data_IF_244176689580
#
_entry.id   IF_244176689580
#
_cell.length_a   1.000
_cell.length_b   1.000
_cell.length_c   1.000
_cell.angle_alpha   90.00
_cell.angle_beta   90.00
_cell.angle_gamma   90.00
#
_symmetry.space_group_name_H-M   'P 1'
#
loop_
_entity.id
_entity.type
_entity.pdbx_description
1 polymer ?
#
# COMPACT_ATOMS: atom_id res chain seq x y z
N UNK A 1 11.57 10.90 11.64
CA UNK A 1 10.74 10.95 10.56
C UNK A 1 9.83 9.83 10.55
N UNK A 2 8.35 9.55 10.34
CA UNK A 2 8.01 8.23 10.47
C UNK A 2 7.30 7.88 8.79
N UNK A 3 7.64 7.23 8.60
CA UNK A 3 7.73 6.21 7.28
C UNK A 3 6.05 5.53 7.35
N UNK A 4 4.91 5.41 6.41
CA UNK A 4 3.74 5.21 6.70
C UNK A 4 4.04 4.42 5.40
N UNK A 5 3.69 3.10 4.87
CA UNK A 5 3.78 2.16 3.83
C UNK A 5 2.05 1.81 3.69
N UNK A 6 1.56 2.99 3.09
CA UNK A 6 -0.11 2.05 2.52
C UNK A 6 -0.43 0.95 1.83
N UNK A 7 -1.20 0.49 1.99
CA UNK A 7 -1.56 -0.60 1.11
C UNK A 7 -2.48 -0.28 -0.52
N UNK A 8 -2.88 -0.75 -0.99
CA UNK A 8 -3.40 -0.40 -2.37
C UNK A 8 -4.81 0.20 -1.97
N UNK A 9 -5.62 -0.73 -0.86
CA UNK A 9 -7.10 -0.01 -1.09
C UNK A 9 -7.00 1.70 -0.31
N UNK A 10 -5.78 1.71 0.48
CA UNK A 10 -6.05 2.66 1.09
C UNK A 10 -5.43 3.81 0.05
N UNK A 11 -4.45 3.61 -0.54
CA UNK A 11 -3.91 4.38 -1.51
C UNK A 11 -5.04 4.36 -2.47
N UNK A 12 -6.00 4.02 -3.09
CA UNK A 12 -7.25 3.59 -3.46
C UNK A 12 -8.46 4.45 -2.57
N UNK A 13 -8.65 4.61 -1.67
CA UNK A 13 -9.38 5.52 -1.07
C UNK A 13 -8.84 7.07 -0.57
N UNK A 14 -7.67 7.03 -1.00
CA UNK A 14 -7.19 8.87 -0.96
C UNK A 14 -7.17 9.45 -1.81
N UNK A 15 -7.76 7.93 -3.02
CA UNK A 15 -7.30 8.82 -4.49
C UNK A 15 -8.66 8.68 -5.46
N UNK A 16 -9.77 8.15 -4.76
CA UNK A 16 -11.08 8.11 -5.14
C UNK A 16 -12.33 8.60 -4.14
N UNK A 17 -12.67 9.81 -3.77
CA UNK A 17 -13.62 10.14 -3.10
C UNK A 17 -15.13 9.01 -3.17
N UNK A 18 -15.36 8.63 -3.88
CA UNK A 18 -16.30 7.90 -3.77
C UNK A 18 -16.38 6.21 -3.59
N UNK A 19 -14.84 5.95 -3.03
CA UNK A 19 -14.54 4.80 -2.05
C UNK A 19 -15.54 5.04 -0.96
N UNK A 20 -15.49 3.43 -0.63
CA UNK A 20 -16.45 3.28 0.92
C UNK A 20 -15.66 3.96 2.22
N UNK A 21 -14.08 3.77 2.14
CA UNK A 21 -13.18 4.01 3.27
C UNK A 21 -12.37 5.66 2.52
N UNK A 22 -12.70 6.44 1.68
CA UNK A 22 -12.44 7.78 1.44
C UNK A 22 -11.96 8.57 2.87
N UNK A 23 -13.42 8.47 3.35
CA UNK A 23 -13.52 9.72 4.45
C UNK A 23 -12.55 8.69 5.35
N UNK A 24 -12.45 8.02 5.92
CA UNK A 24 -11.80 7.58 7.23
C UNK A 24 -10.14 7.36 6.35
N UNK A 25 -10.12 7.42 5.17
CA UNK A 25 -8.73 7.45 4.98
C UNK A 25 -8.04 8.87 5.28
N UNK A 26 -8.72 9.62 4.97
CA UNK A 26 -8.36 11.59 5.04
C UNK A 26 -8.42 12.07 6.14
N UNK A 27 -9.17 11.44 7.28
CA UNK A 27 -9.00 11.72 8.47
C UNK A 27 -7.81 11.19 8.93
N UNK A 28 -7.31 9.68 8.62
CA UNK A 28 -6.44 9.18 9.38
C UNK A 28 -5.12 9.84 8.48
N UNK A 29 -4.90 10.54 7.64
CA UNK A 29 -4.00 11.21 6.84
C UNK A 29 -3.61 12.49 7.93
N UNK A 30 -4.86 13.17 8.06
CA UNK A 30 -4.97 14.54 8.61
C UNK A 30 -4.25 14.38 9.88
N UNK A 31 -4.19 13.45 10.89
CA UNK A 31 -3.86 13.47 11.66
C UNK A 31 -2.22 13.35 12.24
N UNK A 32 -2.04 12.22 11.16
CA UNK A 32 -0.02 12.26 10.92
C UNK A 32 0.41 13.33 11.41
N UNK A 33 2.01 13.00 12.24
CA UNK A 33 2.97 13.58 12.22
C UNK A 33 3.16 14.60 11.15
N UNK A 34 3.60 16.14 11.42
CA UNK A 34 3.97 16.92 10.74
C UNK A 34 5.39 16.25 9.96
N UNK A 35 5.97 15.90 10.31
CA UNK A 35 7.09 15.02 9.84
C UNK A 35 6.77 13.40 9.61
N UNK A 36 6.43 12.92 8.25
CA UNK A 36 6.22 12.21 8.12
C UNK A 36 6.06 11.61 6.79
N UNK A 37 6.64 10.73 5.93
CA UNK A 37 5.96 10.46 4.38
C UNK A 37 5.61 9.41 4.23
N UNK A 38 4.70 9.00 3.17
CA UNK A 38 3.66 7.84 2.53
C UNK A 38 4.84 7.45 1.59
N UNK A 39 4.95 5.86 1.63
CA UNK A 39 5.76 5.46 0.64
C UNK A 39 5.04 4.85 -0.09
N UNK A 40 5.06 5.02 -1.60
CA UNK A 40 4.70 4.10 -2.71
C UNK A 40 6.27 2.86 -3.07
N UNK A 41 5.58 1.68 -2.91
CA UNK A 41 6.33 0.92 -3.97
C UNK A 41 6.39 0.00 -4.97
N UNK A 42 7.19 -0.05 -5.89
CA UNK A 42 6.69 -0.52 -7.47
C UNK A 42 5.24 -1.35 -7.26
N UNK A 43 5.20 -2.21 -6.41
CA UNK A 43 4.04 -3.05 -6.20
C UNK A 43 3.10 -2.31 -5.91
N UNK A 44 2.83 -1.04 -5.18
CA UNK A 44 1.77 -0.72 -4.82
C UNK A 44 1.34 0.66 -6.08
N UNK A 45 2.38 0.89 -6.74
CA UNK A 45 2.25 2.27 -8.00
C UNK A 45 2.08 1.33 -9.02
N UNK A 46 1.75 0.25 -9.22
CA UNK A 46 1.32 -0.69 -10.31
C UNK A 46 -0.42 -1.04 -10.10
N UNK A 47 -0.53 -1.34 -9.01
CA UNK A 47 -1.61 -1.71 -7.97
C UNK A 47 -2.36 -0.85 -7.85
N UNK A 48 -2.08 0.32 -7.97
CA UNK A 48 -2.89 1.88 -7.82
C UNK A 48 -3.24 1.98 -9.76
N UNK A 49 -2.40 1.85 -10.56
CA UNK A 49 -2.72 2.45 -11.73
C UNK A 49 -3.76 1.06 -12.32
N UNK A 50 -3.35 -0.11 -11.95
CA UNK A 50 -4.44 -1.47 -12.27
C UNK A 50 -5.74 -1.12 -11.63
N UNK A 51 -5.92 -0.66 -10.60
CA UNK A 51 -7.15 -0.72 -9.91
C UNK A 51 -8.03 0.95 -10.44
N UNK A 52 -7.26 1.53 -10.82
CA UNK A 52 -8.16 2.91 -11.31
C UNK A 52 -8.72 2.75 -12.66
N UNK A 53 -7.89 1.66 -13.35
CA UNK A 53 -8.26 1.37 -14.41
C UNK A 53 -9.13 0.31 -14.60
N UNK A 54 -9.29 -0.42 -13.99
CA UNK A 54 -10.79 -0.94 -13.43
C UNK A 54 -11.93 -1.26 -13.22
N UNK A 55 -13.02 -1.74 -14.70
CA UNK A 55 -14.15 -1.26 -14.33
C UNK A 55 -15.16 -1.90 -13.57
N UNK A 56 -14.30 -3.14 -13.18
CA UNK A 56 -14.98 -4.08 -12.02
C UNK A 56 -15.02 -3.20 -10.86
N UNK A 57 -13.98 -2.68 -10.29
CA UNK A 57 -13.68 -1.59 -9.41
C UNK A 57 -13.85 -0.22 -9.23
N UNK A 58 -14.14 0.42 -10.40
CA UNK A 58 -14.15 1.97 -10.65
C UNK A 58 -15.66 2.32 -11.34
N UNK A 59 -16.41 1.03 -11.90
CA UNK A 59 -17.59 1.85 -12.74
C UNK A 59 -17.38 2.65 -13.57
N UNK A 60 -18.70 3.62 -13.37
CA UNK A 60 -18.26 4.67 -14.23
C UNK A 60 -17.53 6.07 -13.94
N UNK A 61 -16.52 5.73 -13.00
CA UNK A 61 -15.76 6.60 -12.64
C UNK A 61 -13.98 5.72 -13.44
N UNK A 62 -13.75 4.86 -14.28
CA UNK A 62 -13.11 4.15 -14.59
C UNK A 62 -11.69 5.12 -15.50
N UNK A 63 -10.20 5.11 -15.04
CA UNK A 63 -9.79 5.88 -15.63
C UNK A 63 -9.50 5.23 -17.06
N UNK A 64 -8.50 6.25 -17.60
CA UNK A 64 -7.94 5.83 -18.81
C UNK A 64 -6.46 5.64 -18.34
N UNK A 65 -5.59 4.70 -18.74
CA UNK A 65 -4.05 4.85 -18.21
C UNK A 65 -3.40 6.14 -18.20
N UNK A 66 -3.66 7.45 -19.07
CA UNK A 66 -3.38 8.67 -19.18
C UNK A 66 -3.41 9.40 -17.82
N UNK A 67 -5.09 9.21 -17.25
CA UNK A 67 -5.57 9.93 -16.28
C UNK A 67 -5.46 9.12 -15.04
N UNK A 68 -4.81 7.83 -14.61
CA UNK A 68 -4.21 6.92 -14.03
C UNK A 68 -2.88 7.49 -13.78
N UNK A 69 -2.11 7.71 -14.54
CA UNK A 69 -1.18 7.91 -14.38
C UNK A 69 -0.24 9.77 -13.40
N UNK A 70 -1.35 10.38 -14.28
CA UNK A 70 -2.33 11.57 -13.58
C UNK A 70 -2.44 11.61 -12.19
N UNK A 71 -2.83 10.79 -11.80
CA UNK A 71 -3.37 11.09 -10.04
C UNK A 71 -1.79 10.28 -9.50
N UNK A 72 -1.67 9.28 -10.48
CA UNK A 72 0.00 9.28 -9.33
C UNK A 72 0.93 10.13 -9.34
N UNK A 73 1.34 10.74 -10.26
CA UNK A 73 2.17 12.26 -10.77
C UNK A 73 1.88 13.24 -9.39
N UNK A 74 0.00 13.27 -9.45
CA UNK A 74 -0.03 14.35 -8.53
C UNK A 74 0.25 13.68 -7.43
N UNK A 75 0.08 13.02 -6.79
CA UNK A 75 0.69 11.87 -5.30
C UNK A 75 2.18 12.59 -5.20
N UNK A 76 2.87 12.56 -6.20
CA UNK A 76 4.12 12.94 -6.06
C UNK A 76 4.94 14.24 -5.92
N UNK A 77 3.48 14.80 -6.41
CA UNK A 77 4.00 16.80 -6.16
C UNK A 77 4.12 16.88 -4.75
N UNK A 78 3.08 15.98 -3.65
CA UNK A 78 3.31 16.30 -1.88
C UNK A 78 4.77 15.85 -1.71
N UNK A 79 5.54 16.57 -1.28
CA UNK A 79 7.14 16.27 -0.90
C UNK A 79 6.83 15.08 0.38
N UNK A 80 6.06 15.32 0.82
CA UNK A 80 5.22 14.08 1.81
C UNK A 80 5.12 12.64 1.20
N UNK A 81 4.57 12.47 -0.05
CA UNK A 81 4.75 11.32 -0.75
C UNK A 81 5.80 10.78 -1.61
N UNK A 82 6.52 9.60 -1.81
CA UNK A 82 7.68 9.30 -2.46
C UNK A 82 7.28 8.05 -2.75
N UNK A 83 8.12 7.99 -4.00
CA UNK A 83 8.43 6.11 -4.17
C UNK A 83 9.77 5.94 -3.83
N UNK A 84 9.63 4.80 -3.07
CA UNK A 84 11.36 4.36 -2.64
C UNK A 84 11.64 2.47 -3.11
N UNK A 85 12.85 2.80 -3.35
CA UNK A 85 13.38 1.65 -4.07
C UNK A 85 12.93 0.55 -3.32
N UNK A 86 13.59 -0.57 -3.98
CA UNK A 86 13.27 -1.84 -2.92
C UNK A 86 14.56 -2.01 -1.63
N UNK A 87 14.29 -2.28 -0.44
CA UNK A 87 15.10 -2.28 0.39
C UNK A 87 16.38 -3.02 -0.28
N UNK A 88 17.42 -3.46 0.16
CA UNK A 88 18.72 -3.96 0.10
C UNK A 88 17.99 -5.28 0.27
N UNK A 89 17.99 -5.93 1.49
CA UNK A 89 17.59 -7.14 2.33
C UNK A 89 16.17 -7.74 1.96
N UNK A 90 15.56 -6.89 0.77
CA UNK A 90 13.79 -7.60 0.42
C UNK A 90 13.54 -8.65 0.31
N UNK A 91 14.35 -9.45 -0.68
CA UNK A 91 14.53 -10.95 -0.91
C UNK A 91 14.07 -11.68 0.38
N UNK A 92 15.40 -12.27 1.22
CA UNK A 92 15.47 -12.22 2.35
C UNK A 92 14.57 -12.38 3.30
N UNK A 93 14.05 -10.63 3.56
CA UNK A 93 12.96 -10.76 4.11
C UNK A 93 11.41 -11.15 3.76
N UNK A 94 10.83 -11.12 2.42
CA UNK A 94 10.01 -11.41 1.86
C UNK A 94 9.95 -13.11 1.82
N UNK A 95 10.99 -13.85 1.71
CA UNK A 95 10.84 -15.61 2.23
C UNK A 95 10.52 -15.66 3.54
N UNK A 96 11.50 -14.82 4.40
CA UNK A 96 10.92 -15.38 5.63
C UNK A 96 9.10 -14.98 6.18
N UNK A 97 8.65 -14.16 5.33
CA UNK A 97 7.47 -13.58 5.75
C UNK A 97 6.40 -14.46 5.11
N UNK A 98 7.34 -15.37 3.79
CA UNK A 98 6.21 -16.84 3.03
C UNK A 98 6.19 -18.04 4.46
N UNK A 99 7.41 -17.75 4.81
CA UNK A 99 7.65 -19.08 5.19
C UNK A 99 6.23 -20.25 6.25
N UNK A 100 5.51 -18.85 7.08
CA UNK A 100 4.05 -19.72 7.35
C UNK A 100 3.47 -20.45 6.86
N UNK A 101 3.44 -20.22 5.16
CA UNK A 101 2.18 -20.75 4.42
C UNK A 101 2.83 -21.26 3.21
N UNK A 102 4.23 -21.84 3.39
CA UNK A 102 5.29 -22.30 2.58
C UNK A 102 4.76 -23.97 2.29
N UNK A 103 4.14 -24.50 2.42
CA UNK A 103 3.52 -26.00 3.17
C UNK A 103 2.03 -26.07 1.94
N UNK A 104 1.63 -24.80 1.55
CA UNK A 104 0.32 -24.55 1.45
C UNK A 104 0.28 -23.60 -0.12
N UNK A 105 -0.62 -24.06 -1.16
CA UNK A 105 -1.07 -23.27 -2.14
C UNK A 105 -1.80 -21.98 -1.77
N UNK A 106 -0.66 -20.71 -1.27
CA UNK A 106 -2.10 -19.59 -1.11
C UNK A 106 -1.19 -18.41 -1.96
N UNK A 107 -2.03 -18.21 -3.13
CA UNK A 107 -2.07 -17.47 -3.97
C UNK A 107 -1.72 -15.93 -3.57
N UNK A 108 -2.57 -16.01 -3.05
CA UNK A 108 -3.28 -14.60 -1.78
C UNK A 108 -2.96 -14.01 -0.68
N UNK A 109 -1.84 -14.75 -0.24
CA UNK A 109 -0.36 -14.43 0.98
C UNK A 109 0.45 -13.92 0.42
N UNK A 110 0.72 -14.14 -1.04
CA UNK A 110 2.13 -13.38 -1.75
C UNK A 110 1.90 -11.98 -1.81
N UNK A 111 1.31 -11.08 -1.82
CA UNK A 111 1.21 -9.80 -2.05
C UNK A 111 1.10 -9.55 -0.76
N UNK A 112 0.08 -10.09 0.50
CA UNK A 112 0.41 -10.10 2.07
C UNK A 112 1.88 -9.51 2.09
N UNK A 113 1.86 -11.21 2.18
CA UNK A 113 3.73 -10.60 3.02
C UNK A 113 4.78 -10.26 2.02
N UNK A 114 4.60 -9.96 0.58
CA UNK A 114 5.37 -8.69 0.50
C UNK A 114 5.10 -7.25 0.82
N UNK A 115 3.73 -6.90 0.81
CA UNK A 115 3.81 -5.90 1.64
C UNK A 115 4.27 -5.70 3.18
N UNK A 116 4.07 -6.68 3.95
CA UNK A 116 4.59 -7.17 5.32
C UNK A 116 6.11 -7.02 5.04
N UNK A 117 6.86 -7.51 4.22
CA UNK A 117 8.37 -7.51 3.96
C UNK A 117 9.45 -6.31 3.94
N UNK A 118 8.01 -5.42 2.85
CA UNK A 118 8.73 -4.24 2.01
C UNK A 118 8.63 -3.28 3.71
N UNK A 119 7.85 -3.35 4.13
CA UNK A 119 7.14 -2.05 5.62
C UNK A 119 8.51 -2.76 6.95
N UNK A 120 8.63 -3.65 7.15
CA UNK A 120 9.67 -4.06 8.13
C UNK A 120 11.39 -4.04 7.62
N UNK A 121 11.43 -3.99 5.90
CA UNK A 121 12.85 -4.22 5.62
C UNK A 121 13.14 -1.86 5.75
N UNK A 122 12.32 -1.20 5.40
CA UNK A 122 12.12 0.13 5.57
C UNK A 122 11.91 0.97 6.99
N UNK A 123 12.00 -0.06 8.10
CA UNK A 123 10.78 0.47 8.81
C UNK A 123 9.68 1.49 9.09
N UNK A 124 8.94 1.25 7.87
CA UNK A 124 7.72 1.78 8.41
C UNK A 124 6.31 1.12 8.33
N UNK A 125 5.76 2.36 8.93
CA UNK A 125 4.56 1.12 9.61
C UNK A 125 3.31 1.20 8.01
N UNK A 126 3.11 -0.18 8.15
CA UNK A 126 2.12 -1.03 7.33
C UNK A 126 0.64 -0.04 7.70
N UNK A 127 -0.09 0.38 6.47
CA UNK A 127 -1.19 1.12 6.74
C UNK A 127 -2.55 0.29 5.75
N UNK A 128 -3.49 -0.36 6.38
CA UNK A 128 -4.50 -0.87 5.73
C UNK A 128 -5.83 -1.18 6.63
N UNK A 129 -6.14 -1.52 5.55
CA UNK A 129 -8.17 -1.31 6.17
C UNK A 129 -8.29 -2.80 6.20
N UNK A 130 -7.53 -3.71 5.30
CA UNK A 130 -7.65 -5.32 5.70
C UNK A 130 -7.45 -5.96 6.87
N UNK A 131 -8.37 -6.15 7.68
CA UNK A 131 -8.37 -6.69 9.52
C UNK A 131 -7.27 -7.99 9.28
N UNK A 132 -7.48 -8.82 7.99
CA UNK A 132 -6.86 -10.31 7.51
C UNK A 132 -5.17 -10.05 7.91
N UNK A 133 -4.83 -8.87 7.43
CA UNK A 133 -3.38 -8.26 6.75
C UNK A 133 -3.05 -7.56 8.50
N UNK A 134 -3.59 -6.86 8.46
CA UNK A 134 -3.03 -5.90 9.98
C UNK A 134 -3.05 -7.51 11.16
N UNK A 135 -3.58 -8.24 11.74
CA UNK A 135 -3.61 -9.05 12.36
C UNK A 135 -2.75 -10.16 11.86
N UNK A 136 -2.21 -10.40 10.93
CA UNK A 136 -1.02 -11.22 9.77
C UNK A 136 0.28 -10.61 10.63
N UNK A 137 0.18 -8.70 10.13
CA UNK A 137 1.26 -8.27 10.47
C UNK A 137 1.72 -7.94 12.25
N UNK A 138 0.46 -7.84 13.02
CA UNK A 138 0.55 -7.67 14.35
C UNK A 138 1.43 -8.86 14.83
N UNK A 139 0.64 -10.57 14.33
CA UNK A 139 1.56 -11.72 15.11
C UNK A 139 2.94 -12.15 14.01
N UNK A 140 3.37 -11.05 13.49
CA UNK A 140 4.86 -10.82 13.02
C UNK A 140 5.63 -9.98 13.52
N UNK A 141 4.97 -9.18 14.87
CA UNK A 141 5.34 -8.46 15.55
C UNK A 141 6.25 -6.79 14.78
N UNK A 142 4.88 -6.05 13.47
CA UNK A 142 5.14 -5.00 13.14
C UNK A 142 3.60 -4.88 13.38
N UNK A 143 3.70 -3.73 14.33
CA UNK A 143 2.27 -2.96 14.33
C UNK A 143 2.12 -1.88 13.56
#
# INVERSE_FOLDING_TARGET
>A
MTLFFPDLNVWLALSDTGHAHSASAWKWREILPDDHKLIFSRYTQIGLLRLLTNVSVMGDQTLTLRKAWGVYDRWLEDPRVELYPEPRNLDAGFRQTIEPFAARQAPNAVGDCFLLAYARELQAALVTFDRALHEFARKQGQA
#
